data_IF_404580095594
#
_entry.id   IF_404580095594
#
_cell.length_a   1.000
_cell.length_b   1.000
_cell.length_c   1.000
_cell.angle_alpha   90.00
_cell.angle_beta   90.00
_cell.angle_gamma   90.00
#
_symmetry.space_group_name_H-M   'P 1'
#
loop_
_entity.id
_entity.type
_entity.pdbx_description
1 polymer ?
#
# COMPACT_ATOMS: atom_id res chain seq x y z
N UNK A 1 4.39 -8.72 -11.08
CA UNK A 1 3.43 -9.26 -9.32
C UNK A 1 2.91 -8.09 -9.34
N UNK A 2 1.72 -8.36 -7.94
CA UNK A 2 1.15 -7.07 -7.86
C UNK A 2 1.73 -6.79 -6.23
N UNK A 3 1.77 -5.46 -5.77
CA UNK A 3 1.73 -4.58 -4.29
C UNK A 3 0.45 -4.24 -4.19
N UNK A 4 0.32 -4.63 -3.25
CA UNK A 4 -0.41 -3.74 -2.35
C UNK A 4 -0.04 -2.86 -1.35
N UNK A 5 -0.49 -1.77 -1.16
CA UNK A 5 0.29 -0.22 -0.49
C UNK A 5 -1.32 0.39 -0.06
N UNK A 6 -1.36 -0.24 1.64
CA UNK A 6 -2.01 0.71 2.34
C UNK A 6 -1.81 1.79 2.89
N UNK A 7 -2.46 3.22 2.92
CA UNK A 7 -1.84 4.40 3.19
C UNK A 7 -0.92 5.06 2.47
N UNK A 8 -0.76 4.34 0.86
CA UNK A 8 0.05 5.04 0.00
C UNK A 8 -0.36 6.50 -0.43
N UNK A 9 -1.32 6.73 -0.84
CA UNK A 9 -1.39 8.15 -0.80
C UNK A 9 -0.49 9.52 0.03
N UNK A 10 -0.10 8.75 1.04
CA UNK A 10 0.41 9.74 1.58
C UNK A 10 2.18 9.45 1.98
N UNK A 11 2.22 9.15 2.88
CA UNK A 11 3.83 8.61 3.61
C UNK A 11 4.47 7.81 2.74
N UNK A 12 3.82 6.23 2.41
CA UNK A 12 4.22 5.74 0.94
C UNK A 12 3.96 5.72 -0.52
N UNK A 13 3.96 7.33 -0.40
CA UNK A 13 3.69 7.59 -2.21
C UNK A 13 5.06 7.63 -2.96
N UNK A 14 6.12 8.13 -2.44
CA UNK A 14 7.46 7.71 -2.95
C UNK A 14 7.85 5.73 -3.31
N UNK A 15 7.07 5.35 -2.16
CA UNK A 15 8.01 4.16 -2.35
C UNK A 15 6.43 3.22 -2.69
N UNK A 16 5.53 3.51 -3.23
CA UNK A 16 4.23 2.90 -4.32
C UNK A 16 5.28 3.31 -5.64
N UNK A 17 5.33 4.45 -5.69
CA UNK A 17 5.73 4.82 -6.94
C UNK A 17 7.01 4.19 -7.66
N UNK A 18 7.99 3.93 -6.35
CA UNK A 18 9.32 3.16 -7.25
C UNK A 18 8.90 1.44 -7.09
N UNK A 19 7.97 1.28 -6.60
CA UNK A 19 7.69 -0.44 -6.58
C UNK A 19 6.94 -0.03 -8.05
N UNK A 20 6.27 0.70 -8.86
CA UNK A 20 5.71 0.80 -10.36
C UNK A 20 6.58 0.86 -11.04
N UNK A 21 7.74 1.76 -10.64
CA UNK A 21 9.13 2.11 -11.45
C UNK A 21 9.71 0.07 -11.28
N UNK A 22 10.36 -0.19 -10.67
CA UNK A 22 10.61 -1.86 -10.42
C UNK A 22 9.84 -2.90 -11.17
N UNK A 23 8.17 -2.26 -12.09
CA UNK A 23 7.31 -3.37 -12.33
C UNK A 23 6.50 -3.70 -12.16
N UNK A 24 6.33 -3.65 -10.54
CA UNK A 24 4.99 -3.90 -9.93
C UNK A 24 3.80 -3.24 -10.54
N UNK A 25 2.72 -4.25 -10.40
CA UNK A 25 1.28 -3.44 -10.88
C UNK A 25 0.96 -2.73 -9.01
N UNK A 26 0.73 -2.09 -9.09
CA UNK A 26 0.87 -1.50 -7.51
C UNK A 26 -0.72 -0.84 -7.51
N UNK A 27 -0.96 -1.57 -6.21
CA UNK A 27 -2.61 -0.92 -6.04
C UNK A 27 -2.58 -0.29 -4.58
N UNK A 28 -2.95 1.08 -4.73
CA UNK A 28 -2.89 2.01 -3.68
C UNK A 28 -4.16 2.54 -2.70
N UNK A 29 -4.53 2.02 -1.43
CA UNK A 29 -5.81 2.05 -0.74
C UNK A 29 -5.10 3.97 0.14
N UNK A 30 -6.61 4.66 -0.08
CA UNK A 30 -6.04 5.53 0.88
C UNK A 30 -7.50 5.81 0.93
N UNK A 31 -7.64 7.19 2.09
CA UNK A 31 -8.91 7.77 2.37
C UNK A 31 -9.40 8.92 1.34
N UNK A 32 -7.97 9.15 0.24
CA UNK A 32 -8.50 10.77 -0.58
C UNK A 32 -8.45 10.81 -1.87
N UNK A 33 -9.62 10.35 -2.16
CA UNK A 33 -9.53 10.29 -4.33
C UNK A 33 -8.93 11.31 -4.73
N UNK A 34 -8.61 12.15 -4.24
CA UNK A 34 -7.87 13.44 -5.29
C UNK A 34 -6.74 13.15 -5.07
N UNK A 35 -5.68 12.43 -4.18
CA UNK A 35 -4.64 12.21 -3.93
C UNK A 35 -4.35 10.67 -4.58
N UNK A 36 -5.17 9.72 -4.13
CA UNK A 36 -5.22 8.72 -5.42
C UNK A 36 -5.02 8.70 -6.65
N UNK A 37 -6.14 9.73 -7.29
CA UNK A 37 -5.89 9.96 -8.61
C UNK A 37 -4.31 10.86 -9.11
N UNK A 38 -4.01 12.12 -8.45
CA UNK A 38 -2.87 11.95 -8.90
C UNK A 38 -1.54 11.40 -8.87
N UNK A 39 -1.54 10.11 -7.97
CA UNK A 39 -0.69 9.32 -7.82
C UNK A 39 -0.79 8.20 -8.98
N UNK A 40 -2.14 7.92 -9.34
CA UNK A 40 -2.22 7.30 -9.89
C UNK A 40 -1.57 7.93 -11.67
N UNK A 41 -1.88 9.13 -11.61
CA UNK A 41 -1.24 9.85 -13.09
C UNK A 41 -0.08 10.01 -13.23
N UNK A 42 1.14 9.85 -12.30
CA UNK A 42 2.07 9.40 -12.03
C UNK A 42 2.64 8.07 -12.82
N UNK A 43 2.17 7.60 -12.86
CA UNK A 43 2.54 6.16 -13.13
C UNK A 43 1.53 5.39 -13.75
N UNK A 44 1.40 4.31 -14.69
CA UNK A 44 -0.03 3.79 -15.58
C UNK A 44 0.29 2.24 -14.72
N UNK A 45 1.47 1.72 -13.85
CA UNK A 45 1.38 0.52 -13.17
C UNK A 45 0.86 0.65 -11.59
N UNK A 46 0.44 1.90 -11.86
CA UNK A 46 -0.40 2.68 -10.06
C UNK A 46 -2.07 2.68 -10.62
N UNK A 47 -2.21 2.15 -9.37
CA UNK A 47 -4.54 2.08 -9.52
C UNK A 47 -4.70 2.69 -7.92
N UNK A 48 -5.58 3.37 -7.77
CA UNK A 48 -5.68 3.93 -6.55
C UNK A 48 -6.99 3.40 -6.18
N UNK A 49 -7.38 3.24 -5.00
CA UNK A 49 -8.48 2.79 -4.37
C UNK A 49 -9.09 3.47 -3.25
N UNK A 50 -10.29 4.28 -3.58
CA UNK A 50 -10.54 5.05 -2.52
C UNK A 50 -11.50 3.61 -1.19
N UNK A 51 -10.94 3.86 0.00
CA UNK A 51 -11.55 3.10 1.09
C UNK A 51 -10.83 3.56 2.55
N UNK A 52 -11.61 3.45 3.77
CA UNK A 52 -11.11 3.71 4.67
C UNK A 52 -11.37 2.57 5.71
N UNK A 53 -9.82 2.52 6.42
CA UNK A 53 -9.45 1.36 6.96
C UNK A 53 -10.14 1.30 8.30
N UNK A 54 -11.05 2.38 8.69
CA UNK A 54 -11.50 2.54 10.41
C UNK A 54 -12.71 1.55 9.75
N UNK A 55 -13.24 1.95 8.39
CA UNK A 55 -14.90 1.22 8.36
C UNK A 55 -14.45 -0.30 7.78
N UNK A 56 -14.22 -1.31 8.51
CA UNK A 56 -13.47 -2.85 8.37
C UNK A 56 -14.27 -3.83 7.24
N UNK A 57 -15.78 -3.38 7.85
CA UNK A 57 -16.56 -4.40 6.32
C UNK A 57 -16.52 -3.68 5.12
N UNK A 58 -16.50 -2.44 4.83
CA UNK A 58 -16.52 -1.64 3.37
C UNK A 58 -15.15 -1.91 3.05
N UNK A 59 -14.01 -1.65 3.69
CA UNK A 59 -12.09 -1.79 3.82
C UNK A 59 -12.29 -3.45 3.24
N UNK A 60 -12.68 -4.08 3.85
CA UNK A 60 -12.73 -5.75 3.29
C UNK A 60 -13.52 -6.46 2.24
N UNK A 61 -14.66 -5.60 2.16
CA UNK A 61 -15.42 -5.61 0.45
C UNK A 61 -14.24 -4.90 -0.62
N UNK A 62 -14.00 -3.90 -0.59
CA UNK A 62 -12.65 -3.29 -1.53
C UNK A 62 -11.82 -4.02 -1.53
N UNK A 63 -11.02 -4.46 -0.27
CA UNK A 63 -9.80 -5.76 -0.42
C UNK A 63 -10.29 -6.63 -1.36
N UNK A 64 -11.42 -7.51 -1.12
CA UNK A 64 -11.96 -8.43 -1.64
C UNK A 64 -12.18 -8.00 -3.44
N UNK A 65 -13.06 -7.30 -3.88
CA UNK A 65 -12.87 -6.77 -5.19
C UNK A 65 -12.18 -6.80 -6.13
N UNK A 66 -10.71 -5.91 -4.73
CA UNK A 66 -9.34 -5.48 -5.48
C UNK A 66 -8.63 -7.05 -5.85
N UNK A 67 -9.09 -7.74 -4.89
CA UNK A 67 -8.03 -9.07 -5.34
C UNK A 67 -8.81 -9.88 -6.75
N UNK A 68 -10.05 -10.00 -6.47
CA UNK A 68 -10.45 -10.61 -7.97
C UNK A 68 -10.05 -9.91 -9.10
N UNK A 69 -10.12 -8.39 -9.28
CA UNK A 69 -10.15 -7.72 -10.18
C UNK A 69 -8.55 -7.78 -11.04
N UNK A 70 -7.26 -7.51 -9.88
CA UNK A 70 -6.26 -7.35 -9.81
C UNK A 70 -5.46 -8.61 -10.05
N UNK A 71 -5.76 -9.64 -9.38
CA UNK A 71 -4.75 -10.92 -8.65
C UNK A 71 -4.65 -10.16 -7.27
N UNK A 72 -4.34 -11.65 -6.67
CA UNK A 72 -3.83 -12.22 -5.35
C UNK A 72 -2.39 -10.77 -5.05
N UNK A 73 -2.65 -9.92 -3.98
CA UNK A 73 -1.03 -8.96 -3.90
C UNK A 73 0.28 -10.21 -3.23
N UNK A 74 1.31 -10.75 -4.12
CA UNK A 74 2.26 -10.76 -3.75
C UNK A 74 3.53 -10.39 -2.83
N UNK A 75 2.86 -9.06 -2.62
CA UNK A 75 3.68 -8.40 -1.95
C UNK A 75 2.95 -7.17 -0.77
N UNK A 76 2.44 -7.16 0.39
CA UNK A 76 1.68 -5.47 1.03
C UNK A 76 2.66 -5.19 1.94
N UNK A 77 2.67 -3.63 1.69
CA UNK A 77 3.16 -2.39 2.35
C UNK A 77 2.05 -1.88 2.83
N UNK A 78 2.42 -1.46 4.11
CA UNK A 78 0.80 -0.74 4.82
C UNK A 78 1.34 0.03 5.93
N UNK A 79 1.04 1.34 5.87
CA UNK A 79 1.11 2.48 6.69
C UNK A 79 -0.48 2.57 7.12
N UNK A 80 -0.70 2.25 8.76
CA UNK A 80 -2.13 2.44 8.81
C UNK A 80 -2.02 3.27 10.02
N UNK A 81 -2.52 4.78 10.00
CA UNK A 81 -2.46 5.09 11.30
C UNK A 81 -3.91 5.17 12.31
N UNK A 82 -3.50 4.96 13.28
CA UNK A 82 -4.71 4.40 14.43
C UNK A 82 -4.41 5.79 15.45
N UNK A 83 -5.62 6.48 15.73
CA UNK A 83 -5.49 7.79 16.51
C UNK A 83 -5.48 7.58 17.46
N UNK A 84 -5.06 8.20 18.83
CA UNK A 84 -4.17 8.30 20.15
C UNK A 84 -5.30 8.33 21.12
N UNK A 85 -5.96 7.83 21.30
CA UNK A 85 -6.64 6.89 22.58
C UNK A 85 -6.03 5.36 22.43
N UNK A 86 -5.33 5.15 20.99
CA UNK A 86 -4.84 3.60 21.19
C UNK A 86 -3.48 3.86 20.92
N UNK A 87 -2.42 3.60 21.88
CA UNK A 87 -1.28 3.81 21.42
C UNK A 87 -0.59 2.72 20.56
N UNK A 88 0.74 3.58 19.69
CA UNK A 88 1.37 3.41 18.24
C UNK A 88 2.10 1.90 18.62
N UNK A 89 2.22 1.04 17.11
CA UNK A 89 3.19 0.50 16.92
C UNK A 89 3.42 0.07 15.27
N UNK A 90 4.10 -0.24 14.50
CA UNK A 90 4.90 -0.59 13.46
C UNK A 90 4.22 -1.34 12.55
N UNK A 91 4.80 -0.70 11.27
CA UNK A 91 4.25 -1.40 9.82
C UNK A 91 4.80 -2.49 9.77
N UNK A 92 3.89 -4.08 9.05
CA UNK A 92 3.92 -5.32 8.58
C UNK A 92 4.07 -5.26 7.27
N UNK A 93 5.04 -5.88 6.46
CA UNK A 93 4.99 -6.43 5.22
C UNK A 93 4.91 -7.58 5.14
N UNK A 94 4.36 -8.02 4.38
CA UNK A 94 4.15 -9.37 4.04
C UNK A 94 4.35 -9.81 2.67
N UNK A 95 5.13 -10.97 2.38
CA UNK A 95 5.63 -11.33 1.18
C UNK A 95 4.86 -12.77 1.50
N UNK A 96 3.79 -13.11 0.84
CA UNK A 96 2.85 -13.93 0.85
C UNK A 96 3.09 -14.99 -0.47
N UNK A 97 3.73 -15.65 -0.72
CA UNK A 97 4.13 -16.89 -1.91
C UNK A 97 4.19 -18.05 -0.81
N UNK A 98 2.68 -19.01 -1.64
CA UNK A 98 2.93 -20.11 -0.78
C UNK A 98 3.28 -20.98 -0.98
N UNK A 99 4.61 -20.99 0.71
CA UNK A 99 5.22 -21.86 0.66
C UNK A 99 7.16 -21.35 0.61
N UNK A 100 6.75 -20.15 1.20
CA UNK A 100 8.45 -19.50 1.37
C UNK A 100 8.53 -18.60 2.75
N UNK A 101 10.03 -18.55 3.18
CA UNK A 101 9.45 -18.07 4.56
C UNK A 101 9.36 -16.58 4.27
N UNK A 102 8.07 -15.75 4.41
CA UNK A 102 8.39 -14.58 4.78
C UNK A 102 9.31 -13.51 5.15
N UNK A 103 9.68 -12.42 4.47
CA UNK A 103 10.67 -11.72 4.80
C UNK A 103 10.71 -10.48 5.30
N UNK A 104 10.32 -10.15 6.79
CA UNK A 104 9.70 -8.74 6.85
C UNK A 104 10.87 -7.93 7.06
N UNK A 105 10.64 -6.56 6.51
CA UNK A 105 11.20 -5.49 6.00
C UNK A 105 10.34 -4.04 6.42
N UNK A 106 11.13 -3.66 7.31
CA UNK A 106 11.22 -2.93 8.42
C UNK A 106 11.50 -1.02 7.93
N UNK A 107 10.59 -0.31 7.15
CA UNK A 107 11.39 1.00 7.00
C UNK A 107 11.30 1.80 8.05
N UNK A 108 12.08 2.65 8.51
CA UNK A 108 11.84 3.51 9.79
C UNK A 108 11.75 4.65 9.05
N UNK A 109 10.88 5.96 9.69
CA UNK A 109 10.50 6.64 8.50
C UNK A 109 11.54 7.98 9.40
N UNK A 110 12.64 7.93 8.37
CA UNK A 110 13.69 9.36 8.22
C UNK A 110 14.54 8.90 7.27
N UNK A 111 14.77 9.54 5.77
CA UNK A 111 15.94 10.37 5.32
C UNK A 111 16.26 9.56 3.70
N UNK A 112 14.94 8.38 3.29
CA UNK A 112 15.56 8.08 1.83
C UNK A 112 15.05 8.85 0.39
N UNK A 113 15.11 9.70 0.69
CA UNK A 113 14.65 10.84 -0.72
C UNK A 113 15.71 11.81 -1.03
N UNK A 114 16.77 11.81 -0.81
CA UNK A 114 17.86 12.18 -1.62
C UNK A 114 19.18 11.03 -2.36
N UNK A 115 19.26 11.26 -3.30
CA UNK A 115 20.09 10.62 -4.12
C UNK A 115 19.83 8.98 -4.20
N UNK A 116 19.45 8.87 -5.51
CA UNK A 116 19.92 8.46 -6.82
C UNK A 116 19.05 7.84 -7.92
#
# INVERSE_FOLDING_TARGET
MHALAIGGSGMLSGASLWLAEQGYRVSVIGRNPQKLRRLSERNANLFGVSADYAQAAEFAAALQDLMKSRGPASLVVAWVHFDENRRRRQVSVENGAAGSPSRLHRFASAGWFAQA
#
